data_IF_616248482354
#
_entry.id   IF_616248482354
#
_cell.length_a   1.000
_cell.length_b   1.000
_cell.length_c   1.000
_cell.angle_alpha   90.00
_cell.angle_beta   90.00
_cell.angle_gamma   90.00
#
_symmetry.space_group_name_H-M   'P 1'
#
loop_
_entity.id
_entity.type
_entity.pdbx_description
1 polymer ?
#
# COMPACT_ATOMS: atom_id res chain seq x y z
N UNK A 1 -10.46 -27.96 31.00
CA UNK A 1 -9.41 -26.54 31.52
C UNK A 1 -8.70 -26.48 30.07
N UNK A 2 -8.04 -28.03 29.55
CA UNK A 2 -7.14 -27.61 28.66
C UNK A 2 -7.72 -27.71 26.81
N UNK A 3 -8.79 -27.93 27.29
CA UNK A 3 -9.51 -27.76 26.02
C UNK A 3 -10.10 -26.02 25.73
N UNK A 4 -10.29 -25.47 26.34
CA UNK A 4 -10.85 -24.30 26.86
C UNK A 4 -9.49 -23.36 26.29
N UNK A 5 -8.51 -23.15 27.02
CA UNK A 5 -6.79 -22.79 26.83
C UNK A 5 -6.84 -23.06 25.12
N UNK A 6 -6.74 -24.73 24.61
CA UNK A 6 -6.70 -24.48 23.19
C UNK A 6 -7.18 -23.76 22.27
N UNK A 7 -8.44 -23.64 23.02
CA UNK A 7 -9.71 -22.61 21.72
C UNK A 7 -9.02 -20.93 22.49
N UNK A 8 -8.92 -20.33 23.49
CA UNK A 8 -8.44 -19.36 23.34
C UNK A 8 -6.99 -18.85 22.91
N UNK A 9 -6.34 -19.88 22.55
CA UNK A 9 -5.03 -19.47 21.92
C UNK A 9 -5.24 -19.47 20.68
N UNK A 10 -6.47 -20.39 20.06
CA UNK A 10 -6.28 -20.19 18.59
C UNK A 10 -7.08 -19.35 17.97
N UNK A 11 -8.40 -18.34 19.16
CA UNK A 11 -8.75 -17.99 19.25
C UNK A 11 -8.18 -16.07 19.18
N UNK A 12 -7.02 -16.30 19.85
CA UNK A 12 -6.21 -15.00 19.99
C UNK A 12 -4.92 -15.00 18.98
N UNK A 13 -5.06 -16.12 18.48
CA UNK A 13 -3.91 -16.53 17.15
C UNK A 13 -4.37 -15.74 15.67
N UNK A 14 -5.92 -16.00 15.73
CA UNK A 14 -6.34 -15.54 14.56
C UNK A 14 -6.76 -13.63 14.44
N UNK A 15 -6.83 -13.42 15.87
CA UNK A 15 -7.01 -11.81 15.86
C UNK A 15 -5.90 -10.96 15.11
N UNK A 16 -4.63 -11.60 15.03
CA UNK A 16 -3.25 -11.07 14.76
C UNK A 16 -3.27 -11.19 13.02
N UNK A 17 -4.47 -11.72 12.33
CA UNK A 17 -4.32 -11.94 11.08
C UNK A 17 -4.95 -10.60 9.81
N UNK A 18 -5.49 -9.46 10.96
CA UNK A 18 -6.09 -8.61 10.35
C UNK A 18 -5.55 -7.39 10.03
N UNK A 19 -5.41 -7.42 8.57
CA UNK A 19 -4.16 -6.46 7.63
C UNK A 19 -5.41 -5.21 7.34
N UNK A 20 -4.90 -4.12 7.50
CA UNK A 20 -6.11 -3.20 6.81
C UNK A 20 -5.64 -2.73 5.05
N UNK A 21 -6.85 -3.45 4.69
CA UNK A 21 -6.49 -3.43 3.30
C UNK A 21 -6.97 -2.13 2.52
N UNK A 22 -6.52 -1.08 2.95
CA UNK A 22 -6.85 0.58 2.44
C UNK A 22 -5.92 1.32 3.04
N UNK A 23 -4.62 0.93 1.88
CA UNK A 23 -3.68 2.22 2.41
C UNK A 23 -3.61 3.63 1.65
N UNK A 24 -4.50 3.59 0.59
CA UNK A 24 -4.82 5.00 -0.04
C UNK A 24 -5.78 5.77 0.63
N UNK A 25 -5.58 6.88 0.65
CA UNK A 25 -6.36 7.62 1.08
C UNK A 25 -7.56 8.36 0.23
N UNK A 26 -8.59 8.57 0.46
CA UNK A 26 -9.49 9.48 -0.36
C UNK A 26 -8.89 10.92 -0.93
N UNK A 27 -8.33 11.56 -0.06
CA UNK A 27 -7.89 12.77 -0.57
C UNK A 27 -6.82 12.30 -1.32
N UNK A 28 -5.68 11.57 -1.38
CA UNK A 28 -4.52 11.29 -2.00
C UNK A 28 -4.63 10.54 -3.75
N UNK A 29 -6.29 10.27 -4.32
CA UNK A 29 -6.68 9.59 -5.47
C UNK A 29 -6.69 11.06 -6.73
N UNK A 30 -6.03 10.70 -7.54
CA UNK A 30 -6.24 12.06 -9.09
C UNK A 30 -8.05 11.91 -9.33
N UNK A 31 -8.02 13.02 -9.79
CA UNK A 31 -9.70 13.20 -10.36
C UNK A 31 -9.74 12.07 -11.42
N UNK A 32 -8.94 12.03 -12.43
CA UNK A 32 -8.67 11.00 -13.84
C UNK A 32 -8.54 9.79 -12.70
N UNK A 33 -9.90 8.63 -13.23
CA UNK A 33 -9.51 7.19 -12.97
C UNK A 33 -8.30 6.41 -13.05
N UNK A 34 -8.62 7.29 -14.41
CA UNK A 34 -7.65 6.09 -15.75
C UNK A 34 -5.98 6.19 -15.02
N UNK A 35 -5.81 7.95 -15.08
CA UNK A 35 -4.72 7.85 -14.12
C UNK A 35 -4.20 7.51 -12.39
N UNK A 36 -5.57 7.61 -12.10
CA UNK A 36 -5.28 6.58 -10.24
C UNK A 36 -5.24 5.52 -10.47
N UNK A 37 -5.72 4.65 -11.20
CA UNK A 37 -5.63 3.28 -11.41
C UNK A 37 -4.24 3.19 -11.78
N UNK A 38 -3.68 3.58 -13.23
CA UNK A 38 -1.79 3.76 -13.42
C UNK A 38 -1.26 4.08 -12.07
N UNK A 39 -1.95 4.96 -11.11
CA UNK A 39 -1.32 4.88 -10.09
C UNK A 39 -0.90 3.68 -8.91
N UNK A 40 -2.18 3.35 -8.93
CA UNK A 40 -2.23 2.22 -8.35
C UNK A 40 -1.32 0.78 -8.58
N UNK A 41 -1.89 0.86 -10.00
CA UNK A 41 -0.60 -0.49 -10.53
C UNK A 41 0.92 -0.05 -10.18
N UNK A 42 1.50 1.27 -10.74
CA UNK A 42 2.16 1.67 -10.37
C UNK A 42 3.47 1.56 -8.59
N UNK A 43 2.72 1.98 -7.92
CA UNK A 43 2.47 2.00 -6.43
C UNK A 43 2.48 0.53 -5.82
N UNK A 44 1.75 -0.90 -6.53
CA UNK A 44 2.09 -2.16 -6.33
C UNK A 44 3.35 -2.65 -6.48
N UNK A 45 4.39 -2.10 -7.61
CA UNK A 45 5.13 -2.31 -8.15
C UNK A 45 6.47 -1.51 -7.20
N UNK A 46 6.27 -0.49 -6.73
CA UNK A 46 7.30 -0.12 -5.77
C UNK A 46 7.13 -0.61 -4.02
N UNK A 47 8.78 -1.12 -4.22
CA UNK A 47 9.39 -1.36 -2.52
C UNK A 47 9.35 -0.40 -1.60
N UNK A 48 8.51 -0.31 -0.25
CA UNK A 48 9.58 0.86 0.55
C UNK A 48 10.43 -0.02 1.62
N UNK A 49 11.82 0.33 1.48
CA UNK A 49 12.30 -0.36 1.88
C UNK A 49 12.84 -0.22 3.29
N UNK A 50 11.96 1.08 4.17
CA UNK A 50 12.08 0.93 5.11
C UNK A 50 10.93 0.39 6.04
N UNK A 51 9.98 -0.10 5.46
CA UNK A 51 8.77 -0.83 5.71
C UNK A 51 8.44 -2.11 5.55
N UNK A 52 9.27 -3.25 6.09
CA UNK A 52 8.99 -4.05 5.98
C UNK A 52 9.76 -4.83 4.25
N UNK A 53 9.78 -4.07 3.08
CA UNK A 53 9.86 -4.04 1.74
C UNK A 53 8.36 -4.48 1.32
N UNK A 54 6.85 -4.01 2.01
CA UNK A 54 6.15 -3.62 1.55
C UNK A 54 5.69 -2.76 0.46
N UNK A 55 4.72 -3.00 -0.76
CA UNK A 55 4.54 -2.41 -1.81
C UNK A 55 3.79 -0.81 -1.04
N UNK A 56 4.44 0.36 -1.59
CA UNK A 56 4.24 1.60 -1.33
C UNK A 56 2.69 1.57 -0.92
N UNK A 57 1.78 1.11 -2.05
CA UNK A 57 0.37 0.53 -2.66
C UNK A 57 0.14 0.18 -0.59
N UNK A 58 0.90 -0.34 -0.47
CA UNK A 58 0.14 -0.99 0.53
C UNK A 58 0.72 -0.67 2.21
N UNK A 59 1.51 0.50 1.98
CA UNK A 59 2.20 0.64 3.27
C UNK A 59 1.73 2.14 3.87
N UNK A 60 1.50 1.84 5.21
CA UNK A 60 0.47 3.18 5.84
C UNK A 60 1.96 4.05 5.96
N UNK A 61 3.35 4.01 5.98
CA UNK A 61 4.03 4.77 6.53
C UNK A 61 4.27 6.05 5.94
N UNK A 62 4.72 7.04 6.16
CA UNK A 62 5.05 8.63 5.70
C UNK A 62 5.67 8.25 4.54
N UNK A 63 6.85 7.93 4.37
CA UNK A 63 7.94 7.55 3.15
C UNK A 63 6.89 6.67 1.95
N UNK A 64 5.97 5.79 2.47
CA UNK A 64 5.12 5.54 1.48
C UNK A 64 3.76 6.03 0.97
N UNK A 65 3.50 6.87 1.72
CA UNK A 65 2.88 8.47 1.40
C UNK A 65 3.12 9.68 0.31
N UNK A 66 4.22 9.71 0.53
CA UNK A 66 5.40 10.58 -0.37
C UNK A 66 5.52 10.23 -1.62
N UNK A 67 6.14 8.88 -1.59
CA UNK A 67 6.53 8.24 -2.75
C UNK A 67 5.04 7.79 -3.58
N UNK A 68 3.88 7.02 -2.90
CA UNK A 68 2.88 7.80 -3.68
C UNK A 68 2.50 9.22 -4.31
N UNK A 69 2.11 9.88 -3.70
CA UNK A 69 2.35 11.65 -4.28
C UNK A 69 3.26 11.62 -5.16
N UNK A 70 4.43 11.57 -5.56
CA UNK A 70 5.54 11.37 -6.18
C UNK A 70 5.52 10.39 -7.76
N UNK A 71 4.64 9.85 -7.39
CA UNK A 71 4.05 8.47 -8.36
C UNK A 71 3.03 9.42 -9.63
N UNK A 72 1.85 9.85 -8.27
CA UNK A 72 0.88 10.65 -9.22
C UNK A 72 1.06 12.31 -9.96
N UNK A 73 2.54 12.68 -9.05
CA UNK A 73 2.78 13.77 -9.62
C UNK A 73 2.84 14.00 -10.90
N UNK A 74 4.17 12.96 -11.30
CA UNK A 74 4.99 12.07 -12.47
C UNK A 74 3.50 11.79 -13.55
N UNK A 75 3.23 10.99 -12.90
CA UNK A 75 1.80 10.64 -13.84
C UNK A 75 0.56 12.01 -14.28
N UNK A 76 0.57 12.70 -13.90
CA UNK A 76 0.02 14.57 -13.77
C UNK A 76 0.88 14.93 -14.67
N UNK A 77 1.98 15.01 -14.40
CA UNK A 77 3.20 15.16 -15.80
C UNK A 77 3.13 14.85 -17.27
N UNK A 78 2.54 13.79 -17.30
CA UNK A 78 2.93 13.02 -18.65
C UNK A 78 3.83 11.87 -18.36
N UNK A 79 4.33 11.83 -17.32
CA UNK A 79 5.39 11.09 -17.50
C UNK A 79 4.94 9.36 -17.96
N UNK A 80 6.06 8.47 -18.85
CA UNK A 80 5.79 6.99 -19.05
C UNK A 80 5.87 5.68 -17.71
N UNK A 81 5.63 4.77 -17.78
CA UNK A 81 5.34 4.03 -16.34
C UNK A 81 7.00 4.08 -16.08
N UNK A 82 7.40 3.37 -17.60
CA UNK A 82 8.94 3.39 -17.18
C UNK A 82 9.84 4.04 -16.68
N UNK A 83 9.66 5.98 -16.85
CA UNK A 83 10.23 6.90 -16.31
C UNK A 83 9.95 6.98 -14.98
N UNK A 84 8.53 6.43 -14.39
CA UNK A 84 7.89 6.26 -13.25
C UNK A 84 9.01 5.25 -12.34
N UNK A 85 9.03 4.04 -12.64
CA UNK A 85 9.70 2.75 -12.51
C UNK A 85 10.81 2.66 -12.35
N UNK A 86 12.27 3.95 -13.01
CA UNK A 86 13.78 4.38 -12.55
C UNK A 86 14.10 4.31 -11.14
N UNK A 87 13.79 4.20 -10.24
CA UNK A 87 13.59 4.68 -9.20
C UNK A 87 14.93 3.33 -8.45
#
# INVERSE_FOLDING_TARGET
MNKIRALTLVVLSYLIYIQPIMAVQPNERLADPLLEERARILSQNIRCLVCQNQSIDDSNATLAKDLRALVREKLTAGATNDEILIF
#
